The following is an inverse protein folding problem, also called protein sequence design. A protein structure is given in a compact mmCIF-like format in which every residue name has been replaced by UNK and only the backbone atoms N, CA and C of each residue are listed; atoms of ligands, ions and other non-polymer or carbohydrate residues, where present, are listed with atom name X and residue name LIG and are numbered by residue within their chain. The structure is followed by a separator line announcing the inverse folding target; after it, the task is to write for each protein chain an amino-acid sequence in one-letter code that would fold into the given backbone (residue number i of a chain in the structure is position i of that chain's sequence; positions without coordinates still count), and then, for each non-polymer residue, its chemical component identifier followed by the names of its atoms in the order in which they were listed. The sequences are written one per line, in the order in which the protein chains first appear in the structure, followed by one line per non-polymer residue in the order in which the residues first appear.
data_IF_379795652024
#
_entry.id   IF_379795652024
#
_cell.length_a   1.000
_cell.length_b   1.000
_cell.length_c   1.000
_cell.angle_alpha   90.00
_cell.angle_beta   90.00
_cell.angle_gamma   90.00
#
_symmetry.space_group_name_H-M   'P 1'
#
loop_
_entity.id
_entity.type
_entity.pdbx_description
1 polymer ?
#
# COMPACT_ATOMS: atom_id res chain seq x y z
N UNK A 1 -62.25 -19.14 17.64
CA UNK A 1 -61.49 -19.53 18.01
C UNK A 1 -60.46 -19.14 17.04
N UNK A 2 -59.17 -18.61 17.64
CA UNK A 2 -57.86 -18.50 17.32
C UNK A 2 -57.21 -18.57 15.84
N UNK A 3 -57.52 -17.60 15.36
CA UNK A 3 -56.07 -17.47 14.19
C UNK A 3 -54.63 -17.63 14.72
N UNK A 4 -53.79 -18.56 14.62
CA UNK A 4 -52.61 -18.69 14.60
C UNK A 4 -51.57 -18.03 13.44
N UNK A 5 -51.48 -16.47 13.85
CA UNK A 5 -50.41 -16.09 13.41
C UNK A 5 -48.82 -16.81 13.57
N UNK A 6 -48.25 -16.99 12.85
CA UNK A 6 -46.61 -17.62 12.88
C UNK A 6 -45.73 -15.91 12.62
N UNK A 7 -45.35 -15.38 13.58
CA UNK A 7 -44.34 -14.69 14.07
C UNK A 7 -43.11 -15.11 13.59
N UNK A 8 -42.69 -15.26 12.41
CA UNK A 8 -41.51 -15.46 11.71
C UNK A 8 -39.90 -14.16 12.42
N UNK A 9 -39.98 -14.97 13.63
CA UNK A 9 -38.93 -13.61 14.56
C UNK A 9 -37.52 -13.88 13.73
N UNK A 10 -37.28 -12.28 13.17
CA UNK A 10 -35.79 -11.84 12.94
C UNK A 10 -35.00 -12.06 13.91
N UNK A 11 -33.93 -13.15 14.49
CA UNK A 11 -33.52 -12.91 15.16
C UNK A 11 -31.89 -12.05 14.35
N UNK A 12 -32.04 -10.86 15.13
CA UNK A 12 -31.24 -9.88 15.53
C UNK A 12 -30.92 -10.11 15.80
N UNK A 13 -29.54 -10.77 16.08
CA UNK A 13 -28.24 -10.90 16.79
C UNK A 13 -27.95 -9.37 17.17
N UNK A 14 -28.41 -9.54 18.41
CA UNK A 14 -27.72 -7.87 19.06
C UNK A 14 -26.31 -7.62 19.29
N UNK A 15 -25.66 -7.25 18.13
CA UNK A 15 -24.01 -7.26 18.38
C UNK A 15 -23.83 -6.24 18.98
N UNK A 16 -23.62 -6.20 20.50
CA UNK A 16 -22.99 -4.80 21.27
C UNK A 16 -21.93 -3.89 20.37
N UNK A 17 -22.12 -2.98 20.47
CA UNK A 17 -20.76 -2.09 19.70
C UNK A 17 -19.57 -2.02 20.80
N UNK A 18 -18.91 -2.76 21.03
CA UNK A 18 -17.72 -2.41 21.43
C UNK A 18 -16.50 -1.65 20.84
N UNK A 19 -16.20 -1.11 21.28
CA UNK A 19 -15.27 -0.27 20.64
C UNK A 19 -13.83 -1.45 20.94
N UNK A 20 -13.32 -1.43 19.97
CA UNK A 20 -12.30 -2.44 20.39
C UNK A 20 -11.34 -2.20 20.87
N UNK A 21 -11.20 -2.09 22.36
CA UNK A 21 -9.83 -2.17 23.75
C UNK A 21 -9.23 -3.64 23.46
N UNK A 22 -8.07 -3.82 22.40
CA UNK A 22 -7.30 -4.69 22.33
C UNK A 22 -6.29 -4.85 23.76
N UNK A 23 -6.40 -5.38 24.68
CA UNK A 23 -4.79 -5.53 25.42
C UNK A 23 -3.71 -6.06 24.78
N UNK A 24 -3.36 -4.65 24.75
CA UNK A 24 -1.64 -5.26 23.91
C UNK A 24 -0.49 -5.43 24.88
N UNK A 25 -0.54 -6.83 25.66
CA UNK A 25 0.26 -7.44 26.04
C UNK A 25 1.82 -7.22 25.44
N UNK A 26 2.77 -5.76 25.79
CA UNK A 26 3.73 -6.15 25.00
C UNK A 26 4.90 -7.03 25.94
N UNK A 27 5.44 -8.38 25.30
CA UNK A 27 6.15 -9.03 25.85
C UNK A 27 7.26 -9.15 24.67
N UNK A 28 8.88 -8.35 24.73
CA UNK A 28 9.62 -8.73 23.38
C UNK A 28 10.04 -9.97 23.21
N UNK A 29 9.41 -10.93 22.28
CA UNK A 29 9.94 -12.27 21.75
C UNK A 29 11.48 -11.71 21.07
N UNK A 30 12.21 -12.39 21.36
CA UNK A 30 13.79 -12.56 20.34
C UNK A 30 13.21 -13.51 19.36
N UNK A 31 12.70 -12.99 17.89
CA UNK A 31 12.94 -14.32 16.60
C UNK A 31 13.95 -14.93 16.32
N UNK A 32 13.89 -16.22 16.59
CA UNK A 32 14.54 -17.02 16.69
C UNK A 32 15.34 -16.70 14.95
N UNK A 33 16.61 -16.86 14.58
CA UNK A 33 17.35 -16.80 13.83
C UNK A 33 16.86 -18.30 12.36
N UNK A 34 16.24 -17.56 11.46
CA UNK A 34 16.09 -18.60 10.55
C UNK A 34 16.79 -17.93 9.26
N UNK A 35 17.34 -18.46 8.60
CA UNK A 35 18.21 -18.86 7.65
C UNK A 35 17.30 -17.75 6.23
N UNK A 36 18.24 -17.13 5.73
CA UNK A 36 17.86 -16.43 4.35
C UNK A 36 17.95 -17.31 3.59
N UNK A 37 16.81 -17.90 2.72
CA UNK A 37 16.32 -19.16 1.97
C UNK A 37 15.92 -18.07 0.65
N UNK A 38 16.01 -18.13 -0.32
CA UNK A 38 15.60 -17.68 -1.69
C UNK A 38 13.64 -17.17 -1.71
N UNK A 39 13.45 -16.22 -0.87
CA UNK A 39 12.28 -15.25 -1.44
C UNK A 39 12.03 -14.37 -2.17
N UNK A 40 11.66 -14.14 -3.22
CA UNK A 40 11.23 -12.79 -4.08
C UNK A 40 11.32 -11.97 -3.14
N UNK A 41 11.98 -10.39 -3.37
CA UNK A 41 11.94 -9.84 -2.20
C UNK A 41 10.86 -8.44 -3.08
N UNK A 42 9.36 -9.14 -2.46
CA UNK A 42 8.25 -7.95 -3.04
C UNK A 42 8.56 -6.53 -2.25
N UNK A 43 9.31 -5.61 -3.01
CA UNK A 43 9.10 -4.25 -2.91
C UNK A 43 8.41 -3.61 -3.79
N UNK A 44 6.89 -3.41 -2.95
CA UNK A 44 6.42 -1.86 -3.18
C UNK A 44 6.98 -0.52 -2.66
N UNK A 45 6.70 0.28 -2.77
CA UNK A 45 6.92 1.63 -2.57
C UNK A 45 6.23 2.66 -2.02
N UNK A 46 4.96 2.58 -1.35
CA UNK A 46 4.38 3.53 -0.50
C UNK A 46 4.52 3.47 0.73
N UNK A 47 4.01 4.51 1.68
CA UNK A 47 4.58 4.17 2.46
C UNK A 47 3.18 3.04 3.90
N UNK A 48 3.86 2.10 4.18
CA UNK A 48 3.26 1.19 4.75
C UNK A 48 2.12 1.76 6.18
N UNK A 49 1.00 1.47 6.01
CA UNK A 49 -0.04 1.86 7.58
C UNK A 49 0.43 0.85 8.50
N UNK A 50 2.18 0.22 8.38
CA UNK A 50 1.94 0.12 9.92
C UNK A 50 3.71 0.04 9.64
N UNK A 51 4.29 0.14 11.14
CA UNK A 51 5.71 -0.16 11.04
C UNK A 51 5.94 -1.30 11.86
N UNK A 52 7.16 -1.67 11.81
CA UNK A 52 7.97 -2.52 13.18
C UNK A 52 7.44 -3.96 12.48
N UNK A 53 7.13 -4.78 13.60
CA UNK A 53 7.27 -6.20 13.55
C UNK A 53 5.79 -6.25 12.99
N UNK A 54 4.75 -5.22 12.95
CA UNK A 54 3.52 -5.49 12.13
C UNK A 54 3.72 -5.33 10.88
N UNK A 55 4.79 -4.49 10.14
CA UNK A 55 5.11 -4.66 9.13
C UNK A 55 5.16 -5.78 8.30
N UNK A 56 6.77 -6.61 9.25
CA UNK A 56 6.91 -7.85 8.78
C UNK A 56 6.22 -8.93 9.18
N UNK A 57 5.33 -8.98 9.89
CA UNK A 57 4.25 -9.84 9.70
C UNK A 57 3.13 -9.35 8.68
N UNK A 58 2.73 -8.62 8.03
CA UNK A 58 1.81 -8.17 6.77
C UNK A 58 2.50 -8.66 5.67
N UNK A 59 3.64 -8.17 5.70
CA UNK A 59 4.89 -8.75 4.14
C UNK A 59 4.93 -9.98 4.03
N UNK A 60 4.85 -10.97 5.28
CA UNK A 60 5.26 -12.33 5.06
C UNK A 60 3.53 -13.15 4.91
N UNK A 61 2.67 -12.38 5.61
CA UNK A 61 1.37 -13.01 4.96
C UNK A 61 0.58 -12.43 3.68
N UNK A 62 1.24 -11.51 3.13
CA UNK A 62 1.32 -10.66 1.26
C UNK A 62 2.27 -11.84 0.76
N UNK A 63 3.23 -12.10 1.02
CA UNK A 63 4.60 -13.22 0.11
C UNK A 63 3.38 -14.54 0.24
N UNK A 64 3.09 -15.04 1.14
CA UNK A 64 2.38 -16.19 1.07
C UNK A 64 1.41 -16.55 0.62
N UNK A 65 0.10 -15.16 0.67
CA UNK A 65 -1.15 -15.44 -0.18
C UNK A 65 -0.59 -15.49 -1.62
N UNK A 66 0.68 -14.32 -2.03
CA UNK A 66 0.67 -14.50 -3.50
C UNK A 66 1.43 -15.42 -3.93
N UNK A 67 1.92 -16.45 -2.88
CA UNK A 67 2.96 -17.80 -3.13
C UNK A 67 1.92 -18.92 -3.28
N UNK A 68 1.51 -19.39 -2.00
CA UNK A 68 0.69 -20.60 -1.80
C UNK A 68 -0.72 -20.27 -2.58
N UNK A 69 -1.56 -19.12 -2.43
CA UNK A 69 -2.40 -19.40 -2.55
C UNK A 69 -3.45 -18.71 -4.24
N UNK A 70 -2.31 -17.95 -4.74
CA UNK A 70 -2.07 -17.35 -6.30
C UNK A 70 -2.69 -16.20 -6.54
N UNK A 71 -3.21 -15.79 -5.18
CA UNK A 71 -3.65 -14.55 -4.53
C UNK A 71 -2.91 -13.01 -6.21
N UNK A 72 -4.05 -12.62 -6.57
CA UNK A 72 -3.04 -11.10 -7.11
C UNK A 72 -3.09 -9.91 -6.04
N UNK A 73 -2.17 -9.46 -6.25
CA UNK A 73 -1.56 -8.40 -5.50
C UNK A 73 -2.66 -7.42 -4.47
N UNK A 74 -3.54 -7.34 -5.54
CA UNK A 74 -4.77 -6.33 -5.40
C UNK A 74 -6.11 -7.09 -4.75
N UNK A 75 -5.53 -8.41 -4.59
CA UNK A 75 -6.03 -9.86 -3.61
C UNK A 75 -5.27 -9.81 -2.50
N UNK A 76 -4.41 -9.78 -2.27
CA UNK A 76 -3.38 -10.13 -0.87
C UNK A 76 -3.71 -8.48 -0.67
N UNK A 77 -3.90 -7.46 -0.96
CA UNK A 77 -3.74 -6.16 -0.07
C UNK A 77 -5.04 -5.97 0.40
N UNK A 78 -6.07 -6.79 -0.29
CA UNK A 78 -7.70 -7.03 0.51
C UNK A 78 -7.67 -7.73 1.57
N UNK A 79 -6.59 -8.81 1.50
CA UNK A 79 -7.17 -9.66 2.71
C UNK A 79 -5.98 -8.51 4.00
N UNK A 80 -4.83 -8.37 3.52
CA UNK A 80 -4.62 -7.32 4.57
C UNK A 80 -4.92 -6.26 4.77
N UNK A 81 -5.90 -5.41 4.25
CA UNK A 81 -6.48 -4.79 4.86
C UNK A 81 -7.38 -5.00 6.12
N UNK A 82 -8.38 -6.22 5.84
CA UNK A 82 -9.06 -6.80 6.98
C UNK A 82 -8.01 -7.22 8.24
N UNK A 83 -6.72 -7.78 7.75
CA UNK A 83 -6.24 -7.93 9.13
C UNK A 83 -5.56 -7.12 10.32
N UNK A 84 -5.39 -5.85 9.53
CA UNK A 84 -5.06 -4.82 10.20
C UNK A 84 -6.12 -4.33 10.70
N UNK A 85 -7.36 -3.95 10.47
CA UNK A 85 -8.74 -4.12 11.14
C UNK A 85 -8.69 -4.64 12.38
N UNK A 86 -8.53 -6.41 11.99
CA UNK A 86 -8.84 -7.27 13.36
C UNK A 86 -7.23 -7.07 14.50
N UNK A 87 -6.18 -6.79 13.99
CA UNK A 87 -5.26 -7.26 15.09
C UNK A 87 -3.98 -6.32 15.03
N UNK A 88 -4.04 -5.39 13.76
CA UNK A 88 -2.99 -4.20 13.43
C UNK A 88 -1.88 -5.81 13.60
N UNK A 89 -1.91 -6.38 12.52
CA UNK A 89 -1.34 -7.59 12.61
C UNK A 89 -0.31 -8.04 13.52
N UNK A 90 -0.83 -8.08 14.72
CA UNK A 90 -0.25 -9.24 16.28
C UNK A 90 -0.47 -10.52 16.08
N UNK A 91 -0.05 -10.91 15.84
CA UNK A 91 0.06 -12.77 15.89
C UNK A 91 -1.30 -12.80 17.57
N UNK A 92 -0.60 -12.67 18.26
CA UNK A 92 -0.88 -12.85 19.81
C UNK A 92 -1.72 -11.83 20.37
N UNK A 93 -2.44 -11.01 19.24
CA UNK A 93 -3.75 -9.98 19.61
C UNK A 93 -5.21 -11.00 19.99
N UNK A 94 -5.35 -10.71 21.16
CA UNK A 94 -6.56 -11.55 21.87
C UNK A 94 -7.84 -10.65 22.05
N UNK A 95 -8.93 -10.76 21.52
CA UNK A 95 -10.44 -10.33 22.68
C UNK A 95 -10.82 -11.46 23.06
N UNK A 96 -10.91 -11.58 24.89
CA UNK A 96 -11.80 -12.35 25.54
C UNK A 96 -13.15 -12.36 25.44
N UNK A 97 -13.79 -11.17 25.04
CA UNK A 97 -15.01 -10.84 25.39
C UNK A 97 -16.13 -11.55 24.11
N UNK A 98 -15.13 -11.30 22.59
CA UNK A 98 -15.35 -12.29 21.96
C UNK A 98 -14.67 -13.34 21.57
N UNK A 99 -13.91 -13.91 22.34
CA UNK A 99 -13.41 -15.39 22.26
C UNK A 99 -12.37 -15.68 21.18
N UNK A 100 -11.75 -14.37 20.31
CA UNK A 100 -11.65 -14.63 19.24
C UNK A 100 -9.66 -14.45 19.31
N UNK A 101 -8.85 -14.70 18.53
CA UNK A 101 -7.07 -14.58 18.77
C UNK A 101 -6.49 -14.58 17.00
N UNK A 102 -5.27 -13.52 17.01
CA UNK A 102 -4.90 -14.23 16.04
C UNK A 102 -5.02 -12.99 14.86
N UNK A 103 -3.94 -12.50 13.74
CA UNK A 103 -4.25 -11.16 12.61
C UNK A 103 -5.74 -11.35 12.25
N UNK A 104 -6.60 -12.38 11.95
CA UNK A 104 -7.93 -12.40 11.30
C UNK A 104 -9.40 -12.61 12.54
N UNK A 105 -8.51 -12.29 13.83
CA UNK A 105 -9.32 -13.24 15.10
C UNK A 105 -10.12 -13.82 14.91
N UNK A 106 -9.48 -15.37 14.39
CA UNK A 106 -10.28 -16.35 15.24
C UNK A 106 -11.14 -16.86 15.99
N UNK A 107 -12.13 -17.17 15.89
CA UNK A 107 -12.80 -17.60 17.03
C UNK A 107 -12.27 -19.17 17.51
N UNK A 108 -12.53 -19.02 19.23
CA UNK A 108 -12.28 -20.60 19.69
C UNK A 108 -10.80 -20.22 20.40
N UNK A 109 -10.85 -18.78 21.14
CA UNK A 109 -9.44 -18.72 21.59
C UNK A 109 -9.70 -19.52 23.10
N UNK A 110 -10.69 -18.79 23.85
CA UNK A 110 -10.77 -19.08 24.96
C UNK A 110 -12.40 -19.32 25.42
N UNK A 111 -13.58 -18.78 24.36
CA UNK A 111 -14.56 -18.83 24.23
C UNK A 111 -15.17 -19.58 23.07
N UNK A 112 -16.15 -20.43 22.66
CA UNK A 112 -16.76 -20.96 21.48
C UNK A 112 -18.38 -19.30 21.16
N UNK A 113 -18.17 -19.03 21.74
CA UNK A 113 -18.95 -17.93 21.42
C UNK A 113 -19.47 -17.55 20.06
N UNK A 114 -18.26 -17.17 19.38
CA UNK A 114 -17.89 -16.84 17.84
C UNK A 114 -17.94 -18.18 16.84
N UNK A 115 -18.03 -19.50 17.18
CA UNK A 115 -17.41 -20.67 16.74
C UNK A 115 -16.19 -20.94 17.44
N UNK A 116 -15.42 -21.84 16.70
CA UNK A 116 -14.67 -22.57 16.98
C UNK A 116 -13.54 -22.88 15.57
N UNK A 117 -12.96 -21.43 14.89
CA UNK A 117 -12.20 -22.04 13.85
C UNK A 117 -10.78 -22.31 14.03
N UNK A 118 -10.49 -21.79 15.17
CA UNK A 118 -8.62 -21.44 15.59
C UNK A 118 -8.23 -23.23 15.63
N UNK A 119 -8.97 -24.22 16.25
CA UNK A 119 -8.40 -25.60 16.10
C UNK A 119 -8.69 -26.29 14.62
N UNK A 120 -9.28 -25.84 14.13
CA UNK A 120 -9.57 -26.73 12.66
C UNK A 120 -8.77 -27.25 11.76
N UNK A 121 -7.40 -26.45 11.99
CA UNK A 121 -6.11 -26.98 11.29
C UNK A 121 -5.24 -27.96 12.45
N UNK A 122 -5.39 -27.13 13.55
CA UNK A 122 -4.66 -28.38 14.75
C UNK A 122 -3.53 -28.16 15.38
N UNK A 123 -2.62 -26.86 15.08
CA UNK A 123 -1.28 -26.32 15.27
C UNK A 123 -1.51 -25.65 16.72
N UNK A 124 -2.70 -24.82 16.44
CA UNK A 124 -3.23 -23.58 17.41
C UNK A 124 -4.06 -24.68 18.73
N UNK A 125 -3.69 -24.21 19.96
CA UNK A 125 -4.35 -24.38 21.01
C UNK A 125 -4.60 -23.50 21.58
N UNK A 126 -6.00 -23.55 22.06
CA UNK A 126 -6.91 -22.35 22.43
C UNK A 126 -6.34 -22.14 24.09
N UNK A 127 -6.40 -20.81 24.40
CA UNK A 127 -5.71 -20.26 25.46
C UNK A 127 -3.76 -20.75 25.37
N UNK A 128 -3.41 -21.19 24.78
CA UNK A 128 -2.05 -21.05 24.66
C UNK A 128 -1.16 -20.45 23.43
N UNK A 129 -0.76 -19.60 24.52
CA UNK A 129 -0.21 -18.61 23.81
C UNK A 129 1.31 -18.86 22.44
N UNK A 130 1.85 -19.72 23.52
CA UNK A 130 2.72 -20.23 22.74
C UNK A 130 2.75 -21.13 21.44
N UNK A 131 1.70 -21.15 20.92
CA UNK A 131 1.05 -21.96 20.05
C UNK A 131 0.56 -20.79 18.85
N UNK A 132 -0.17 -19.87 19.22
CA UNK A 132 -0.61 -18.47 18.83
C UNK A 132 0.65 -17.86 17.82
N UNK A 133 1.50 -18.52 16.97
CA UNK A 133 2.46 -18.21 16.25
C UNK A 133 2.04 -17.65 14.88
N UNK A 134 2.65 -16.78 14.18
CA UNK A 134 2.03 -16.63 12.84
C UNK A 134 2.25 -17.64 12.29
N UNK A 135 3.06 -18.72 12.03
CA UNK A 135 3.50 -20.25 11.15
C UNK A 135 2.18 -20.92 11.28
N UNK A 136 1.33 -20.86 12.88
CA UNK A 136 0.66 -21.98 12.92
C UNK A 136 -0.94 -21.53 12.54
N UNK A 137 -0.91 -19.85 12.47
CA UNK A 137 -1.86 -19.14 11.68
C UNK A 137 -2.01 -19.00 10.56
N UNK A 138 -0.71 -19.21 9.52
CA UNK A 138 -0.38 -19.44 8.07
C UNK A 138 -0.94 -20.83 7.62
N UNK A 139 -0.76 -21.90 8.45
CA UNK A 139 -1.25 -23.01 8.11
C UNK A 139 -2.92 -23.38 8.52
N UNK A 140 -3.29 -22.39 9.40
CA UNK A 140 -4.93 -22.54 9.38
C UNK A 140 -5.37 -22.11 8.78
N UNK A 141 -4.90 -20.73 8.33
CA UNK A 141 -5.35 -19.54 7.29
C UNK A 141 -5.56 -20.92 5.18
N UNK A 142 -4.63 -21.80 5.25
CA UNK A 142 -4.16 -22.76 4.16
C UNK A 142 -5.10 -23.65 4.27
N UNK A 143 -5.15 -24.27 5.46
CA UNK A 143 -6.81 -25.21 5.15
C UNK A 143 -7.95 -24.71 4.83
N UNK A 144 -8.10 -23.37 5.59
CA UNK A 144 -9.12 -22.82 5.34
C UNK A 144 -9.20 -22.59 3.71
N UNK A 145 -8.75 -21.34 3.35
CA UNK A 145 -8.55 -21.30 1.86
C UNK A 145 -8.44 -22.22 0.64
N UNK A 146 -8.32 -23.50 0.72
CA UNK A 146 -7.83 -24.97 0.39
C UNK A 146 -9.29 -25.58 0.64
N UNK A 147 -10.09 -25.21 1.79
CA UNK A 147 -11.16 -26.34 2.05
C UNK A 147 -12.27 -25.30 1.99
N UNK A 148 -13.30 -24.45 2.97
CA UNK A 148 -14.29 -24.30 3.42
C UNK A 148 -14.36 -22.66 2.91
N UNK A 149 -13.00 -22.19 2.61
CA UNK A 149 -13.49 -20.87 2.38
C UNK A 149 -12.92 -20.48 0.87
N UNK A 150 -12.51 -21.76 -0.03
CA UNK A 150 -12.16 -21.57 -1.40
C UNK A 150 -12.83 -20.82 -2.55
N UNK A 151 -14.00 -20.30 -2.02
CA UNK A 151 -14.40 -19.23 -3.11
C UNK A 151 -13.67 -17.89 -2.77
N UNK A 152 -13.48 -17.57 -1.59
CA UNK A 152 -12.35 -16.75 -1.59
C UNK A 152 -11.01 -16.43 -2.66
N UNK A 153 -10.45 -17.86 -2.13
CA UNK A 153 -9.48 -18.04 -2.93
C UNK A 153 -9.54 -17.73 -4.85
N UNK A 154 -11.04 -18.49 -4.89
CA UNK A 154 -11.15 -17.84 -6.34
C UNK A 154 -11.38 -17.06 -6.29
N UNK A 155 -12.41 -15.65 -5.62
CA UNK A 155 -11.98 -14.26 -6.48
C UNK A 155 -10.79 -13.71 -5.90
N UNK A 156 -9.82 -13.48 -4.96
CA UNK A 156 -8.79 -13.10 -4.95
C UNK A 156 -7.59 -13.46 -5.10
N UNK A 157 -7.42 -14.70 -6.23
CA UNK A 157 -6.62 -15.33 -7.38
C UNK A 157 -7.07 -14.42 -8.80
N UNK A 158 -7.99 -13.56 -8.90
CA UNK A 158 -8.67 -13.15 -10.29
C UNK A 158 -8.52 -11.08 -10.22
N UNK A 159 -8.89 -11.13 -8.70
CA UNK A 159 -9.30 -9.92 -9.12
C UNK A 159 -8.37 -8.84 -9.13
N UNK A 160 -8.62 -7.41 -9.59
CA UNK A 160 -7.57 -6.11 -10.21
C UNK A 160 -8.04 -5.20 -9.01
N UNK A 161 -9.21 -4.90 -8.34
CA UNK A 161 -9.30 -4.12 -7.40
C UNK A 161 -9.52 -4.73 -6.09
N UNK A 162 -8.08 -3.74 -5.43
CA UNK A 162 -8.27 -4.12 -3.73
C UNK A 162 -9.35 -3.67 -2.60
N UNK A 163 -10.19 -2.80 -3.33
CA UNK A 163 -11.18 -2.36 -2.24
C UNK A 163 -12.61 -3.35 -2.72
N UNK A 164 -12.86 -4.02 -3.90
CA UNK A 164 -13.22 -5.16 -3.76
C UNK A 164 -12.66 -5.85 -2.68
N UNK A 165 -11.50 -6.79 -2.64
CA UNK A 165 -10.71 -7.81 -2.58
C UNK A 165 -10.98 -7.49 -0.99
N UNK A 166 -10.96 -6.62 -0.38
CA UNK A 166 -11.47 -6.32 1.03
C UNK A 166 -12.84 -6.58 1.40
N UNK A 167 -13.56 -6.07 0.77
CA UNK A 167 -15.38 -6.61 0.52
C UNK A 167 -15.28 -8.34 0.57
N UNK A 168 -15.00 -8.54 -0.42
CA UNK A 168 -15.01 -10.03 -0.24
C UNK A 168 -14.40 -10.99 0.20
N UNK A 169 -13.19 -10.61 1.28
CA UNK A 169 -12.80 -10.74 2.15
C UNK A 169 -13.31 -10.90 3.87
N UNK A 170 -14.17 -9.87 3.51
CA UNK A 170 -15.12 -9.60 4.68
C UNK A 170 -15.73 -10.17 5.06
N UNK A 171 -16.55 -10.05 3.45
CA UNK A 171 -17.92 -11.07 3.48
C UNK A 171 -18.10 -12.48 3.63
N UNK A 172 -17.15 -13.01 2.82
CA UNK A 172 -16.56 -14.36 2.89
C UNK A 172 -15.76 -15.33 3.17
N UNK A 173 -14.68 -14.70 4.09
CA UNK A 173 -13.63 -15.08 4.73
C UNK A 173 -13.83 -15.07 6.49
N UNK A 174 -14.34 -13.40 6.43
CA UNK A 174 -14.66 -13.34 7.94
C UNK A 174 -16.04 -13.48 8.36
N UNK A 175 -16.96 -13.77 7.25
CA UNK A 175 -18.57 -14.00 7.65
C UNK A 175 -19.53 -12.51 8.23
N UNK A 176 -18.50 -11.58 8.14
CA UNK A 176 -19.01 -10.27 8.51
C UNK A 176 -19.81 -9.45 7.39
N UNK A 177 -21.20 -9.09 7.72
CA UNK A 177 -22.42 -8.52 6.74
C UNK A 177 -21.28 -7.01 6.31
N UNK A 178 -20.91 -6.62 5.17
CA UNK A 178 -20.65 -5.40 4.83
C UNK A 178 -21.73 -4.16 5.05
N UNK A 179 -22.89 -4.18 5.86
CA UNK A 179 -23.75 -3.25 6.23
C UNK A 179 -23.48 -3.41 7.92
N UNK A 180 -22.57 -4.08 8.48
CA UNK A 180 -22.37 -4.37 10.21
C UNK A 180 -21.16 -2.94 10.15
N UNK A 181 -21.44 -2.71 11.45
CA UNK A 181 -20.42 -1.44 11.94
C UNK A 181 -18.89 -1.98 12.04
N UNK A 182 -19.20 -3.38 12.32
CA UNK A 182 -17.53 -4.22 12.71
C UNK A 182 -17.15 -4.01 10.97
N UNK A 183 -17.28 -4.08 10.17
CA UNK A 183 -16.72 -4.32 8.81
C UNK A 183 -15.70 -3.09 8.79
N UNK A 184 -16.37 -1.87 9.19
CA UNK A 184 -15.87 -0.66 9.03
C UNK A 184 -15.36 -0.29 7.30
N UNK A 185 -16.16 -0.35 6.51
CA UNK A 185 -16.22 -0.69 5.02
C UNK A 185 -15.28 0.66 4.95
N UNK A 186 -15.31 1.92 5.30
CA UNK A 186 -14.63 3.20 5.00
C UNK A 186 -13.04 2.62 5.10
N UNK A 187 -12.88 2.60 6.59
CA UNK A 187 -11.45 1.75 6.23
C UNK A 187 -10.78 0.84 6.08
N UNK A 188 -11.74 0.09 5.80
CA UNK A 188 -11.00 -1.63 5.45
C UNK A 188 -10.42 -1.54 3.11
N UNK A 189 -11.56 0.06 3.06
CA UNK A 189 -11.48 0.00 1.78
C UNK A 189 -10.11 1.03 1.46
N UNK A 190 -9.74 2.42 2.28
CA UNK A 190 -8.87 2.83 2.50
C UNK A 190 -7.64 2.18 2.86
N UNK A 191 -7.13 1.27 4.24
CA UNK A 191 -6.35 0.64 4.12
C UNK A 191 -5.95 -0.63 2.68
N UNK A 192 -7.46 -0.76 2.08
CA UNK A 192 -6.43 -2.02 0.62
C UNK A 192 -6.23 -1.09 -0.51
N UNK A 193 -6.40 0.14 -0.29
CA UNK A 193 -5.85 0.92 -1.88
C UNK A 193 -4.31 1.49 -0.60
N UNK A 194 -4.20 1.71 0.83
CA UNK A 194 -2.49 1.94 1.09
C UNK A 194 -1.56 0.67 1.15
N UNK A 195 -2.80 -0.57 1.01
CA UNK A 195 -1.57 -1.97 0.98
C UNK A 195 -1.45 -1.91 -0.41
N UNK A 196 -2.30 -1.86 -1.26
CA UNK A 196 -2.31 -1.85 -2.80
C UNK A 196 -1.01 -1.24 -3.16
N UNK A 197 -1.18 0.08 -2.72
CA UNK A 197 -0.29 1.02 -3.16
C UNK A 197 0.99 0.82 -2.18
N UNK A 198 1.20 0.49 -1.23
CA UNK A 198 2.93 -0.37 -0.51
C UNK A 198 3.38 -1.06 -1.63
N UNK A 199 2.29 -2.88 -1.94
CA UNK A 199 2.91 -3.86 -2.29
C UNK A 199 3.01 -3.40 -3.92
N UNK A 200 2.42 -2.83 -4.98
CA UNK A 200 2.34 -2.36 -6.21
C UNK A 200 2.71 -1.11 -6.09
N UNK A 201 2.32 -0.21 -5.41
CA UNK A 201 2.63 1.02 -5.88
C UNK A 201 3.87 1.48 -5.50
N UNK A 202 5.00 2.00 -6.73
CA UNK A 202 5.74 2.69 -6.23
C UNK A 202 5.44 4.07 -6.03
N UNK A 203 5.61 4.18 -4.50
CA UNK A 203 4.62 5.30 -4.12
C UNK A 203 3.91 6.94 -4.77
N UNK A 204 2.89 6.71 -5.46
CA UNK A 204 2.23 7.79 -5.98
C UNK A 204 1.96 8.78 -4.74
N UNK A 205 2.74 10.00 -5.04
CA UNK A 205 2.47 11.06 -4.28
C UNK A 205 0.88 11.75 -4.48
N UNK A 206 0.05 11.40 -5.27
CA UNK A 206 -1.10 11.93 -6.02
C UNK A 206 -0.70 12.59 -7.35
N UNK A 207 0.71 11.88 -7.52
CA UNK A 207 0.77 12.51 -9.19
C UNK A 207 0.31 11.68 -10.61
N UNK A 208 -0.33 11.84 -11.46
CA UNK A 208 -1.25 11.70 -12.17
C UNK A 208 0.14 10.64 -13.49
N UNK A 209 0.57 9.64 -12.66
CA UNK A 209 1.42 8.51 -13.41
C UNK A 209 0.92 8.85 -14.65
N UNK A 210 -0.43 7.81 -14.96
CA UNK A 210 -1.44 8.03 -16.24
C UNK A 210 -0.82 8.76 -17.34
N UNK A 211 -1.09 10.21 -16.76
CA UNK A 211 -0.72 11.23 -17.55
C UNK A 211 0.62 11.23 -18.23
N UNK A 212 1.47 10.50 -17.53
CA UNK A 212 2.76 10.67 -18.34
C UNK A 212 3.03 9.56 -19.40
N UNK A 213 2.04 8.19 -18.67
CA UNK A 213 2.29 7.00 -20.27
C UNK A 213 1.32 7.15 -21.31
N UNK A 214 0.47 8.03 -21.08
CA UNK A 214 -0.54 8.39 -22.47
C UNK A 214 0.64 9.02 -23.42
N UNK A 215 1.54 9.71 -22.72
CA UNK A 215 2.50 10.75 -23.98
C UNK A 215 4.38 9.92 -23.60
N UNK A 216 3.90 8.76 -23.55
CA UNK A 216 5.55 7.88 -23.70
C UNK A 216 5.64 8.02 -25.11
N UNK A 217 6.93 8.26 -25.79
CA UNK A 217 7.58 8.11 -26.34
C UNK A 217 6.89 9.46 -27.67
N UNK A 218 6.04 10.08 -27.01
CA UNK A 218 6.17 11.43 -27.83
C UNK A 218 6.45 12.91 -27.42
N UNK A 219 6.70 13.56 -28.38
CA UNK A 219 6.74 14.99 -27.67
C UNK A 219 6.12 15.50 -27.09
N UNK A 220 6.60 16.31 -26.27
CA UNK A 220 5.72 17.01 -24.98
C UNK A 220 6.15 18.28 -25.23
N UNK A 221 4.98 19.71 -25.12
CA UNK A 221 5.87 20.93 -25.40
C UNK A 221 6.87 21.20 -26.55
N UNK A 222 7.78 21.88 -26.48
CA UNK A 222 9.08 22.19 -27.26
C UNK A 222 10.17 21.09 -26.94
N UNK A 223 9.54 19.64 -26.83
CA UNK A 223 11.09 18.66 -27.12
C UNK A 223 11.71 18.89 -25.89
N UNK A 224 11.91 19.71 -24.94
CA UNK A 224 12.75 19.66 -23.97
C UNK A 224 12.41 18.97 -22.75
N UNK A 225 13.04 19.02 -21.70
CA UNK A 225 13.07 18.52 -20.34
C UNK A 225 11.88 19.50 -19.31
N UNK A 226 12.52 20.67 -19.78
CA UNK A 226 11.44 21.68 -18.62
C UNK A 226 10.20 21.34 -19.40
N UNK A 227 9.79 21.03 -20.67
CA UNK A 227 8.54 21.18 -21.12
C UNK A 227 7.37 19.85 -20.58
N UNK A 228 8.04 18.81 -20.53
CA UNK A 228 7.93 18.25 -19.82
C UNK A 228 7.36 18.23 -18.29
N UNK A 229 8.04 18.56 -17.53
CA UNK A 229 7.84 18.74 -16.30
C UNK A 229 6.56 19.64 -15.86
N UNK A 230 6.83 20.98 -16.54
CA UNK A 230 5.48 22.19 -16.89
C UNK A 230 4.47 20.97 -16.90
N UNK A 231 4.18 20.50 -18.19
CA UNK A 231 3.15 19.93 -18.62
C UNK A 231 2.27 19.11 -17.54
N UNK A 232 3.16 18.50 -16.81
CA UNK A 232 2.93 17.70 -15.54
C UNK A 232 2.64 18.35 -14.72
N UNK A 233 3.00 19.14 -14.30
CA UNK A 233 2.50 20.51 -12.94
C UNK A 233 1.49 20.78 -13.36
N UNK A 234 1.09 21.70 -14.71
CA UNK A 234 0.11 22.42 -14.99
C UNK A 234 -0.98 21.87 -14.99
N UNK A 235 -1.16 20.01 -15.34
CA UNK A 235 -1.92 19.24 -15.39
C UNK A 235 -2.39 18.60 -14.08
N UNK A 236 -1.95 18.91 -12.67
CA UNK A 236 -2.39 18.46 -11.46
C UNK A 236 -2.42 19.78 -10.92
N UNK A 237 -2.58 21.19 -11.16
CA UNK A 237 -2.23 22.53 -10.62
C UNK A 237 -2.93 23.32 -10.83
N UNK A 238 -2.90 23.86 -12.48
CA UNK A 238 -3.41 24.46 -13.59
C UNK A 238 -2.41 25.85 -13.40
N UNK A 239 -0.90 25.57 -12.63
CA UNK A 239 -0.06 26.93 -13.10
C UNK A 239 1.20 26.04 -14.05
N UNK A 240 1.74 26.83 -14.17
CA UNK A 240 3.43 26.79 -15.27
C UNK A 240 3.86 27.22 -14.69
N UNK A 241 5.44 26.18 -14.52
CA UNK A 241 6.67 26.68 -14.14
C UNK A 241 7.67 27.59 -14.75
N UNK A 242 8.10 28.42 -13.84
CA UNK A 242 8.86 29.68 -14.35
C UNK A 242 10.15 29.24 -13.69
N UNK A 243 11.15 30.38 -14.80
CA UNK A 243 12.34 30.55 -14.70
C UNK A 243 12.99 30.14 -15.83
N UNK A 244 13.89 29.65 -15.85
CA UNK A 244 15.06 29.17 -16.90
C UNK A 244 15.73 27.68 -16.98
N UNK A 245 16.32 27.80 -15.74
CA UNK A 245 17.17 26.89 -15.39
C UNK A 245 16.31 25.59 -14.70
N UNK A 246 16.77 23.90 -15.34
CA UNK A 246 15.93 23.10 -14.79
C UNK A 246 16.51 22.82 -12.85
N UNK A 247 17.03 22.81 -12.50
CA UNK A 247 18.07 22.74 -11.64
C UNK A 247 17.51 23.65 -10.54
N UNK A 248 16.98 24.67 -10.75
CA UNK A 248 16.30 25.83 -10.23
C UNK A 248 14.86 25.75 -10.05
N UNK A 249 13.85 24.68 -10.82
CA UNK A 249 12.48 24.83 -10.72
C UNK A 249 12.12 24.77 -9.30
N UNK A 250 12.87 24.18 -8.22
CA UNK A 250 12.20 23.87 -6.79
C UNK A 250 12.20 25.36 -6.24
N UNK A 251 13.31 26.08 -6.66
CA UNK A 251 13.31 27.07 -5.58
C UNK A 251 12.46 28.67 -6.69
N UNK A 252 12.92 28.63 -7.47
CA UNK A 252 11.99 29.50 -8.69
C UNK A 252 10.59 29.51 -8.54
N UNK A 253 10.25 28.20 -8.58
CA UNK A 253 8.71 28.01 -7.95
C UNK A 253 8.29 27.68 -6.52
N UNK A 254 9.01 27.57 -5.89
CA UNK A 254 8.58 27.67 -4.56
C UNK A 254 7.25 27.87 -3.57
N UNK A 255 7.00 29.19 -4.28
CA UNK A 255 5.79 29.95 -3.90
C UNK A 255 4.58 29.36 -4.57
N UNK A 256 4.71 28.84 -5.39
CA UNK A 256 3.58 28.65 -6.54
C UNK A 256 3.01 26.58 -5.98
N UNK A 257 4.12 26.22 -6.00
CA UNK A 257 4.40 24.77 -5.77
C UNK A 257 3.38 24.58 -4.05
N UNK A 258 3.94 25.53 -3.08
CA UNK A 258 3.65 25.28 -1.55
C UNK A 258 2.04 26.09 -1.81
N UNK A 259 1.75 27.21 -2.91
CA UNK A 259 0.08 27.56 -2.63
C UNK A 259 -1.02 26.45 -3.26
N UNK A 260 -0.37 25.73 -3.95
CA UNK A 260 -1.13 24.59 -4.66
C UNK A 260 -1.45 23.20 -4.14
N UNK A 261 -0.09 23.33 -2.61
CA UNK A 261 -0.24 21.91 -1.59
C UNK A 261 1.01 20.89 -2.06
N UNK A 262 1.62 21.32 -3.02
CA UNK A 262 3.24 20.76 -3.04
C UNK A 262 4.37 20.76 -1.93
N UNK A 263 4.65 19.68 -1.42
CA UNK A 263 5.78 19.59 -0.79
C UNK A 263 7.28 19.92 -1.27
N UNK A 264 7.93 21.08 -1.21
CA UNK A 264 9.17 20.92 -2.14
C UNK A 264 10.33 20.77 -1.13
N UNK A 265 11.24 19.66 -1.13
CA UNK A 265 12.33 19.80 -0.73
C UNK A 265 13.82 20.06 -1.22
N UNK A 266 14.35 21.22 -0.76
CA UNK A 266 15.68 21.48 -1.62
C UNK A 266 16.68 20.04 -0.91
N UNK A 267 18.15 20.08 -1.77
CA UNK A 267 18.83 18.84 -1.45
C UNK A 267 18.23 17.46 -0.82
N UNK A 268 17.42 16.54 -1.46
CA UNK A 268 17.05 15.62 -0.79
C UNK A 268 17.72 14.43 -0.72
N UNK A 269 18.02 13.71 0.35
CA UNK A 269 18.29 12.82 0.84
C UNK A 269 17.66 11.28 0.45
N UNK A 270 18.19 10.05 -0.45
CA UNK A 270 17.25 9.39 -0.64
C UNK A 270 16.55 8.51 -0.74
N UNK A 271 15.74 8.70 0.65
CA UNK A 271 15.25 7.90 1.73
C UNK A 271 13.83 9.37 1.32
N UNK A 272 14.04 10.07 0.53
CA UNK A 272 13.24 11.17 0.68
C UNK A 272 12.48 11.09 -0.60
N UNK A 273 12.89 10.51 -1.66
CA UNK A 273 12.32 10.51 -2.96
C UNK A 273 11.01 9.83 -3.13
N UNK A 274 9.92 10.05 -4.29
CA UNK A 274 9.15 9.49 -3.91
C UNK A 274 8.20 9.74 -5.31
N UNK A 275 7.46 8.72 -5.79
CA UNK A 275 7.05 8.62 -7.44
C UNK A 275 5.66 9.56 -7.52
N UNK A 276 5.89 10.34 -8.72
CA UNK A 276 5.04 11.62 -9.04
C UNK A 276 5.77 13.22 -8.47
N UNK A 277 6.85 13.08 -7.54
CA UNK A 277 7.39 14.25 -7.20
C UNK A 277 8.32 14.10 -8.70
N UNK A 278 8.39 16.02 -9.10
CA UNK A 278 9.35 17.02 -9.69
C UNK A 278 10.49 16.75 -9.57
N UNK A 279 11.50 15.83 -10.43
CA UNK A 279 12.79 15.78 -9.50
C UNK A 279 13.95 16.27 -10.68
N UNK A 280 14.75 17.24 -9.63
CA UNK A 280 15.49 18.27 -10.77
C UNK A 280 17.23 18.08 -10.32
N UNK A 281 17.78 18.28 -11.56
CA UNK A 281 19.23 18.11 -11.31
C UNK A 281 20.19 19.30 -11.84
N UNK A 282 21.46 19.31 -10.97
CA UNK A 282 22.17 20.32 -11.30
C UNK A 282 23.52 19.61 -12.06
N UNK A 283 24.48 20.20 -12.15
CA UNK A 283 25.37 19.57 -13.10
C UNK A 283 26.16 17.96 -12.26
N UNK A 284 26.31 16.95 -12.66
CA UNK A 284 26.59 15.91 -12.42
C UNK A 284 26.06 14.10 -13.51
N UNK A 285 25.83 13.72 -13.12
CA UNK A 285 25.88 12.21 -13.89
C UNK A 285 24.69 12.28 -14.90
N UNK A 286 23.86 13.05 -14.65
CA UNK A 286 22.77 13.24 -15.21
C UNK A 286 22.28 14.59 -15.97
N UNK A 287 23.04 15.43 -15.87
CA UNK A 287 22.69 16.76 -16.47
C UNK A 287 24.15 17.17 -17.25
N UNK A 288 25.02 16.27 -16.84
CA UNK A 288 26.72 16.95 -17.66
C UNK A 288 27.09 17.67 -16.73
N UNK A 289 28.47 18.35 -17.80
CA UNK A 289 28.62 19.61 -16.83
C UNK A 289 28.50 20.79 -17.19
N UNK A 290 28.80 21.85 -16.68
CA UNK A 290 28.08 23.46 -16.74
C UNK A 290 28.23 23.99 -18.14
N UNK A 291 29.45 23.68 -18.87
CA UNK A 291 29.61 23.92 -20.06
C UNK A 291 29.09 23.19 -21.24
N UNK A 292 28.65 21.82 -20.80
CA UNK A 292 27.48 21.01 -21.57
C UNK A 292 26.11 21.56 -21.68
N UNK A 293 25.62 21.60 -20.73
CA UNK A 293 24.32 21.82 -20.18
C UNK A 293 24.05 23.26 -19.17
N UNK A 294 24.19 24.27 -19.02
CA UNK A 294 24.25 25.42 -18.15
C UNK A 294 23.22 25.36 -17.85
N UNK A 295 21.90 24.49 -17.47
CA UNK A 295 20.85 25.01 -17.74
C UNK A 295 20.38 23.47 -16.51
N UNK A 296 20.87 22.18 -16.18
CA UNK A 296 20.36 21.21 -15.86
C UNK A 296 19.39 20.20 -16.26
N UNK A 297 18.96 19.63 -15.91
CA UNK A 297 17.46 18.66 -16.20
C UNK A 297 17.00 18.38 -14.91
N UNK A 298 15.28 17.87 -15.43
CA UNK A 298 14.33 18.02 -14.48
C UNK A 298 13.75 16.67 -15.11
N UNK A 299 12.81 16.03 -14.81
CA UNK A 299 11.80 14.84 -14.91
C UNK A 299 10.84 14.80 -13.80
N UNK A 300 10.30 13.67 -14.16
CA UNK A 300 8.93 12.98 -13.00
C UNK A 300 9.57 11.64 -12.61
N UNK A 301 9.56 11.65 -11.31
CA UNK A 301 9.83 10.14 -10.76
C UNK A 301 8.72 9.16 -10.99
N UNK A 302 9.11 8.06 -11.71
CA UNK A 302 8.09 7.07 -11.77
C UNK A 302 8.30 6.20 -10.82
N UNK A 303 9.12 5.31 -10.00
CA UNK A 303 9.37 4.62 -9.29
C UNK A 303 9.82 4.86 -8.25
N UNK A 304 10.63 4.62 -7.19
CA UNK A 304 11.83 4.24 -6.23
C UNK A 304 11.92 3.29 -5.20
N UNK A 305 13.34 2.61 -5.28
CA UNK A 305 13.44 1.42 -4.52
C UNK A 305 14.69 1.72 -4.01
N UNK A 306 14.89 2.12 -2.60
CA UNK A 306 16.40 2.54 -2.09
C UNK A 306 16.62 4.02 -2.99
N UNK A 307 18.27 3.85 -3.14
CA UNK A 307 18.80 4.89 -3.59
C UNK A 307 18.43 4.89 -5.63
N UNK A 308 17.74 3.38 -5.90
CA UNK A 308 17.52 3.69 -7.65
C UNK A 308 16.21 4.35 -7.67
N UNK A 309 16.23 4.64 -8.90
CA UNK A 309 14.48 5.02 -9.00
C UNK A 309 14.60 4.96 -10.61
N UNK A 310 13.44 5.43 -10.63
CA UNK A 310 13.01 5.56 -12.61
C UNK A 310 12.20 6.90 -12.26
N UNK A 311 12.42 7.40 -13.42
CA UNK A 311 12.13 8.93 -14.32
C UNK A 311 11.29 9.00 -15.62
N UNK A 312 9.87 9.57 -15.75
CA UNK A 312 10.01 10.38 -16.76
C UNK A 312 10.56 11.13 -17.28
N UNK A 313 11.25 11.27 -18.63
CA UNK A 313 12.33 12.38 -19.22
C UNK A 313 12.04 12.49 -20.66
N UNK A 314 12.69 13.68 -20.63
CA UNK A 314 12.44 14.42 -22.40
C UNK A 314 13.44 15.39 -22.81
N UNK A 315 13.86 14.96 -23.95
CA UNK A 315 15.60 15.33 -23.98
C UNK A 315 16.51 14.99 -23.69
N UNK A 316 16.50 13.60 -23.26
CA UNK A 316 17.90 12.61 -22.87
C UNK A 316 18.64 12.09 -24.10
N UNK A 317 19.63 13.06 -24.23
CA UNK A 317 20.96 12.56 -25.27
C UNK A 317 20.39 12.93 -26.51
N UNK A 318 19.59 14.42 -26.18
CA UNK A 318 19.43 14.98 -27.65
C UNK A 318 17.38 14.47 -28.05
N UNK A 319 17.36 13.63 -27.56
CA UNK A 319 16.38 13.07 -27.98
C UNK A 319 14.65 13.57 -27.21
N UNK A 320 14.11 14.35 -28.38
CA UNK A 320 13.02 14.71 -27.94
C UNK A 320 11.50 14.58 -27.57
N UNK A 321 11.49 12.97 -27.29
CA UNK A 321 10.29 12.43 -26.44
C UNK A 321 10.62 12.16 -25.48
N UNK A 322 9.34 12.07 -24.80
CA UNK A 322 9.38 11.25 -23.35
C UNK A 322 9.55 10.09 -23.56
N UNK A 323 10.62 9.85 -21.97
CA UNK A 323 11.45 8.01 -22.11
C UNK A 323 11.45 7.94 -20.91
N UNK A 324 11.29 6.81 -20.44
CA UNK A 324 11.62 5.86 -19.47
C UNK A 324 12.97 5.95 -18.98
N UNK A 325 13.92 6.36 -17.94
CA UNK A 325 15.39 6.02 -17.38
C UNK A 325 15.42 5.44 -16.36
N UNK A 326 16.74 4.63 -16.30
CA UNK A 326 16.97 4.25 -14.82
C UNK A 326 17.69 5.29 -13.86
N UNK A 327 17.68 5.72 -12.73
CA UNK A 327 18.57 6.76 -12.23
C UNK A 327 19.13 6.32 -10.49
N UNK A 328 20.12 6.41 -10.41
CA UNK A 328 20.50 6.40 -8.32
C UNK A 328 20.67 7.65 -8.40
N UNK A 329 20.40 7.56 -6.84
CA UNK A 329 20.24 9.25 -5.99
C UNK A 329 22.19 9.68 -6.22
N UNK A 330 22.16 10.95 -6.35
CA UNK A 330 23.28 11.12 -6.03
C UNK A 330 23.11 12.87 -5.65
N UNK A 331 24.16 13.30 -5.07
CA UNK A 331 24.24 14.99 -4.48
C UNK A 331 23.84 16.02 -5.70
N UNK A 332 23.99 15.75 -6.51
CA UNK A 332 23.67 16.43 -8.13
C UNK A 332 22.01 17.27 -7.80
N UNK A 333 21.03 16.51 -7.33
CA UNK A 333 19.72 16.74 -7.06
C UNK A 333 19.76 17.97 -6.43
N UNK A 334 19.01 18.59 -6.80
CA UNK A 334 19.38 20.12 -6.52
C UNK A 334 17.90 20.01 -5.66
N UNK A 335 16.81 19.45 -6.04
CA UNK A 335 15.45 19.74 -5.69
C UNK A 335 14.01 18.51 -5.87
N UNK A 336 13.45 18.12 -5.30
CA UNK A 336 12.09 17.20 -5.49
C UNK A 336 10.97 18.67 -5.30
N UNK A 337 10.28 18.43 -6.08
CA UNK A 337 8.76 19.01 -5.58
C UNK A 337 7.37 18.00 -5.84
N UNK A 338 6.72 17.51 -4.29
CA UNK A 338 6.40 16.59 -4.32
C UNK A 338 4.40 16.97 -4.57
N UNK A 339 4.16 16.36 -5.67
CA UNK A 339 2.48 16.49 -5.55
C UNK A 339 1.35 16.51 -4.74
N UNK A 340 0.63 17.36 -3.95
CA UNK A 340 -0.85 17.07 -2.93
C UNK A 340 -0.91 15.86 -3.52
N UNK A 341 -1.71 15.65 -2.36
CA UNK A 341 -2.49 14.13 -2.57
C UNK A 341 -3.62 14.39 -3.37
N UNK A 342 -3.99 14.20 -4.00
CA UNK A 342 -5.22 14.24 -4.88
C UNK A 342 -6.73 13.90 -4.48
N UNK A 343 -7.56 14.63 -3.41
CA UNK A 343 -8.83 15.11 -3.73
C UNK A 343 -9.47 15.04 -5.26
N UNK A 344 -9.84 13.32 -5.39
CA UNK A 344 -10.96 13.15 -6.90
C UNK A 344 -11.77 13.93 -7.12
N UNK A 345 -11.68 14.93 -7.76
CA UNK A 345 -13.07 15.64 -8.25
C UNK A 345 -13.65 14.50 -9.60
#
# INVERSE_FOLDING_TARGET
MKKKFIFGGIFGSLVIFFGVMCVMLGSMVSIGSIKEDDTPTISGSGTPPVTGEALQVATKTYEHLMKEHKFTSAGASGALAVGQRESGFNPQAINPSGGVAGIFQWSGWGSFINGDRIHSEGSIQGMDLSTLTLENELKLMDKELNGSYSKVKTLLSKSKDPVQSAKDWSLYYEGVSLSDGQTNLEMISQLANQWYAYFNGSGSSGGDIKLLNDVLGQTVGSGQCYALSDYYVNSISGFHLQGLCAFNIGSDNFSAFTSHGWKVIMKPTADQLVAGAVVNWGFGAVAGSASENPYGHTGVISTVKGSSFTTYEQNVGGVQIVQKMNRTWDSSITSIAIPPQGDKK
#
